data_IF_660749108315
#
_entry.id   IF_660749108315
#
_cell.length_a   1.000
_cell.length_b   1.000
_cell.length_c   1.000
_cell.angle_alpha   90.00
_cell.angle_beta   90.00
_cell.angle_gamma   90.00
#
_symmetry.space_group_name_H-M   'P 1'
#
loop_
_entity.id
_entity.type
_entity.pdbx_description
1 polymer ?
#
# COMPACT_ATOMS: atom_id res chain seq x y z
N UNK A 1 1.17 -0.90 -12.19
CA UNK A 1 -0.30 -1.69 -12.16
C UNK A 1 -0.94 0.09 -11.53
N UNK A 2 -2.08 0.07 -12.69
CA UNK A 2 -2.67 1.20 -12.67
C UNK A 2 -3.87 0.94 -11.53
N UNK A 3 -4.45 2.44 -10.72
CA UNK A 3 -5.42 1.82 -9.51
C UNK A 3 -6.87 1.49 -9.93
N UNK A 4 -7.04 1.28 -11.11
CA UNK A 4 -8.12 1.06 -11.87
C UNK A 4 -8.29 -0.78 -11.82
N UNK A 5 -6.86 -1.69 -11.50
CA UNK A 5 -6.90 -3.47 -11.59
C UNK A 5 -6.47 -3.57 -10.07
N UNK A 6 -6.83 -2.95 -9.52
CA UNK A 6 -7.02 -3.15 -7.72
C UNK A 6 -8.48 -3.17 -7.61
N UNK A 7 -8.52 -4.08 -6.04
CA UNK A 7 -9.63 -4.27 -5.59
C UNK A 7 -9.37 -3.96 -3.89
N UNK A 8 -10.38 -3.17 -3.34
CA UNK A 8 -9.72 -2.95 -1.86
C UNK A 8 -10.53 -4.05 -0.44
N UNK A 9 -9.54 -4.94 0.09
CA UNK A 9 -9.76 -5.43 0.97
C UNK A 9 -9.43 -4.99 2.85
N UNK A 10 -10.46 -5.54 3.27
CA UNK A 10 -10.06 -5.14 4.70
C UNK A 10 -9.25 -5.65 5.51
N UNK A 11 -8.45 -4.96 6.39
CA UNK A 11 -7.14 -5.34 6.98
C UNK A 11 -7.14 -4.97 8.22
N UNK A 12 -7.61 -5.38 9.24
CA UNK A 12 -7.77 -5.31 10.62
C UNK A 12 -8.20 -3.78 10.92
N UNK A 13 -8.74 -3.85 11.97
CA UNK A 13 -9.31 -2.21 12.65
C UNK A 13 -9.72 -1.41 11.70
N UNK A 14 -10.72 -1.48 10.61
CA UNK A 14 -10.87 -0.30 9.78
C UNK A 14 -9.94 -0.44 9.00
N UNK A 15 -8.95 -1.00 8.68
CA UNK A 15 -8.09 -0.24 7.27
C UNK A 15 -8.45 -0.63 6.24
N UNK A 16 -8.21 -0.33 4.93
CA UNK A 16 -7.33 -0.93 3.71
C UNK A 16 -6.28 -1.27 3.15
N UNK A 17 -6.21 -2.34 2.28
CA UNK A 17 -5.28 -2.13 1.25
C UNK A 17 -5.80 -2.38 0.23
N UNK A 18 -5.23 -2.52 -1.14
CA UNK A 18 -5.52 -2.71 -2.52
C UNK A 18 -4.27 -3.85 -2.78
N UNK A 19 -5.83 -4.69 -3.42
CA UNK A 19 -5.19 -6.00 -4.18
C UNK A 19 -5.07 -5.99 -5.41
N UNK A 20 -3.97 -6.52 -6.48
CA UNK A 20 -4.35 -6.67 -7.65
C UNK A 20 -5.06 -7.83 -8.03
N UNK A 21 -6.04 -7.31 -9.34
CA UNK A 21 -6.91 -7.86 -9.47
C UNK A 21 -6.72 -9.55 -10.73
N UNK A 22 -5.49 -9.22 -11.39
CA UNK A 22 -4.70 -10.24 -11.94
C UNK A 22 -4.08 -11.50 -10.84
N UNK A 23 -3.77 -11.48 -9.61
CA UNK A 23 -3.98 -12.33 -8.75
C UNK A 23 -4.46 -13.44 -9.11
N UNK A 24 -3.74 -15.09 -9.18
CA UNK A 24 -3.84 -16.15 -8.73
C UNK A 24 -5.01 -16.73 -7.88
N UNK A 25 -6.30 -17.28 -8.49
CA UNK A 25 -6.64 -17.06 -6.85
C UNK A 25 -6.28 -17.90 -5.52
N UNK A 26 -5.70 -18.87 -5.55
CA UNK A 26 -5.08 -19.23 -4.39
C UNK A 26 -3.99 -18.40 -3.76
N UNK A 27 -3.29 -17.54 -4.36
CA UNK A 27 -2.05 -16.51 -3.93
C UNK A 27 -2.89 -15.51 -3.15
N UNK A 28 -3.87 -14.77 -3.92
CA UNK A 28 -5.09 -14.25 -3.30
C UNK A 28 -5.35 -14.46 -2.00
N UNK A 29 -6.03 -15.30 -2.18
CA UNK A 29 -6.19 -16.02 -0.63
C UNK A 29 -5.09 -15.78 0.00
N UNK A 30 -4.33 -17.06 0.31
CA UNK A 30 -2.89 -16.53 0.88
C UNK A 30 -2.69 -15.08 1.08
N UNK A 31 -2.22 -14.24 0.56
CA UNK A 31 -2.21 -13.03 0.35
C UNK A 31 -3.37 -12.19 1.45
N UNK A 32 -4.48 -12.74 1.22
CA UNK A 32 -5.32 -11.82 2.16
C UNK A 32 -5.99 -12.13 3.65
N UNK A 33 -5.25 -13.78 3.48
CA UNK A 33 -4.58 -14.31 4.92
C UNK A 33 -3.71 -13.69 5.82
N UNK A 34 -2.79 -13.44 4.85
CA UNK A 34 -1.43 -12.82 5.74
C UNK A 34 -1.62 -11.39 6.05
N UNK A 35 -1.94 -10.32 5.54
CA UNK A 35 -2.74 -9.35 5.10
C UNK A 35 -3.15 -8.82 6.68
N UNK A 36 -4.64 -10.35 7.11
CA UNK A 36 -5.29 -9.91 8.18
C UNK A 36 -4.19 -10.68 9.37
N UNK A 37 -3.20 -11.31 8.85
CA UNK A 37 -2.53 -11.70 10.12
C UNK A 37 -1.91 -11.17 11.12
N UNK A 38 -1.18 -10.19 10.26
CA UNK A 38 -0.32 -9.21 10.22
C UNK A 38 -1.14 -7.48 10.09
N UNK A 39 -1.95 -7.24 10.57
CA UNK A 39 -2.81 -5.73 10.26
C UNK A 39 -1.93 -4.25 10.83
N UNK A 40 -1.19 -4.68 11.65
CA UNK A 40 -0.49 -3.40 12.47
C UNK A 40 1.15 -3.54 11.19
N UNK A 41 1.64 -4.75 10.91
CA UNK A 41 2.56 -4.06 9.77
C UNK A 41 2.39 -3.67 8.07
N UNK A 42 1.13 -3.92 7.67
CA UNK A 42 0.74 -3.95 6.48
C UNK A 42 0.12 -2.57 6.66
N UNK A 43 -0.92 -1.75 7.44
CA UNK A 43 -1.43 -0.87 7.44
C UNK A 43 -0.76 0.26 8.40
N UNK A 44 0.41 0.21 8.32
CA UNK A 44 1.41 1.54 8.91
C UNK A 44 1.52 2.29 8.48
N UNK A 45 1.13 3.51 8.26
CA UNK A 45 2.17 4.57 8.34
C UNK A 45 2.94 5.65 8.51
N UNK A 46 3.73 6.05 7.67
CA UNK A 46 4.74 6.78 7.98
C UNK A 46 5.15 7.44 9.40
N UNK A 47 3.71 8.13 9.41
CA UNK A 47 3.77 8.49 10.78
C UNK A 47 3.34 7.67 12.09
N UNK A 48 3.33 6.38 12.14
CA UNK A 48 3.37 5.63 13.28
C UNK A 48 4.96 4.71 13.07
N UNK A 49 6.12 5.55 12.48
CA UNK A 49 7.35 5.04 12.20
C UNK A 49 7.90 6.22 13.66
N UNK A 50 7.61 5.45 14.92
CA UNK A 50 8.17 6.67 16.01
C UNK A 50 9.33 6.93 16.22
N UNK A 51 9.90 8.13 16.04
CA UNK A 51 11.25 8.74 15.83
C UNK A 51 11.96 8.51 14.68
N UNK A 52 11.39 8.37 13.41
CA UNK A 52 11.72 8.86 12.29
C UNK A 52 10.74 10.26 11.83
N UNK A 53 12.11 11.43 11.74
CA UNK A 53 11.40 12.81 11.33
C UNK A 53 10.65 12.59 9.75
N UNK A 54 9.26 12.43 9.25
CA UNK A 54 8.72 12.24 8.01
C UNK A 54 9.18 13.16 6.94
N UNK A 55 10.31 14.44 7.21
CA UNK A 55 10.26 15.26 6.93
C UNK A 55 11.91 14.65 5.76
N UNK A 56 12.44 14.45 6.88
CA UNK A 56 13.73 12.91 6.23
C UNK A 56 13.08 11.70 5.59
N UNK A 57 12.46 10.70 5.91
CA UNK A 57 11.86 9.57 5.49
C UNK A 57 11.15 9.84 4.18
N UNK A 58 10.70 11.03 3.81
CA UNK A 58 10.06 11.27 2.47
C UNK A 58 10.81 12.06 1.55
N UNK A 59 11.51 12.02 0.27
CA UNK A 59 11.70 12.70 -0.33
C UNK A 59 10.67 12.90 -1.61
N UNK A 60 10.80 14.08 -2.06
CA UNK A 60 9.25 14.54 -3.43
C UNK A 60 11.09 14.67 -4.29
N UNK A 61 10.31 13.89 -5.19
CA UNK A 61 10.87 14.42 -6.89
C UNK A 61 10.21 15.52 -6.94
N UNK A 62 10.94 16.65 -7.30
CA UNK A 62 10.06 17.77 -8.13
C UNK A 62 10.01 17.46 -9.61
N UNK A 63 9.04 16.95 -9.64
CA UNK A 63 8.61 16.55 -11.44
C UNK A 63 8.09 18.05 -12.07
N UNK A 64 8.68 18.35 -13.51
CA UNK A 64 8.35 19.41 -14.02
C UNK A 64 6.60 18.64 -14.39
N UNK A 65 6.08 19.84 -14.09
CA UNK A 65 4.64 19.47 -14.39
C UNK A 65 4.12 19.04 -16.06
N UNK A 66 5.01 19.64 -16.50
CA UNK A 66 4.68 19.09 -18.39
C UNK A 66 5.70 18.13 -18.29
N UNK A 67 6.39 17.56 -17.96
CA UNK A 67 6.78 15.96 -18.11
C UNK A 67 6.07 14.92 -18.52
N UNK A 68 6.10 14.42 -19.59
CA UNK A 68 5.59 13.10 -19.96
C UNK A 68 5.75 12.32 -19.45
N UNK A 69 5.22 11.56 -18.51
CA UNK A 69 5.70 10.14 -18.28
C UNK A 69 6.51 9.27 -19.47
N UNK A 70 7.25 8.83 -19.01
CA UNK A 70 8.01 7.31 -19.85
C UNK A 70 8.06 6.04 -19.66
#
# INVERSE_FOLDING_TARGET
VKREDSEPILVGEGKTLQIGKVAIEQEKSDFIQLCQEFPDVFTWSYEDLRGFNPKLAQHTIELDPDAKPI
#
